data_IF_484674938298
#
_entry.id   IF_484674938298
#
_cell.length_a   1.000
_cell.length_b   1.000
_cell.length_c   1.000
_cell.angle_alpha   90.00
_cell.angle_beta   90.00
_cell.angle_gamma   90.00
#
_symmetry.space_group_name_H-M   'P 1'
#
loop_
_entity.id
_entity.type
_entity.pdbx_description
1 polymer ?
#
# COMPACT_ATOMS: atom_id res chain seq x y z
N UNK A 1 26.26 37.93 53.10
CA UNK A 1 26.10 36.12 52.31
C UNK A 1 25.24 36.67 51.65
N UNK A 2 24.78 36.72 50.23
CA UNK A 2 23.71 36.70 49.57
C UNK A 2 23.20 35.15 49.18
N UNK A 3 22.07 34.76 49.68
CA UNK A 3 21.69 33.72 48.85
C UNK A 3 20.69 33.74 47.60
N UNK A 4 21.17 33.49 46.32
CA UNK A 4 20.67 33.27 45.37
C UNK A 4 19.62 32.29 45.54
N UNK A 5 18.25 32.27 45.14
CA UNK A 5 17.31 31.28 44.46
C UNK A 5 17.07 31.10 43.43
N UNK A 6 17.59 30.14 42.24
CA UNK A 6 17.21 29.95 41.35
C UNK A 6 15.78 29.49 41.18
N UNK A 7 15.01 30.42 40.63
CA UNK A 7 13.73 29.81 40.15
C UNK A 7 13.67 28.82 38.96
N UNK A 8 13.64 27.46 39.02
CA UNK A 8 13.32 26.51 37.90
C UNK A 8 11.89 26.98 37.19
N UNK A 9 11.29 27.25 36.18
CA UNK A 9 10.51 27.50 35.39
C UNK A 9 10.51 26.55 34.25
N UNK A 10 9.50 25.32 34.71
CA UNK A 10 9.04 24.31 34.46
C UNK A 10 7.88 25.02 33.28
N UNK A 11 8.38 24.92 31.73
CA UNK A 11 7.40 25.42 30.95
C UNK A 11 7.06 24.07 30.44
N UNK A 12 5.64 24.14 30.86
CA UNK A 12 4.88 22.69 30.68
C UNK A 12 3.99 23.06 29.04
N UNK A 13 4.67 22.97 27.72
CA UNK A 13 3.96 23.07 26.31
C UNK A 13 2.85 22.50 26.90
N UNK A 14 1.77 22.81 26.84
CA UNK A 14 0.39 22.73 26.34
C UNK A 14 -0.18 22.06 25.26
N UNK A 15 0.57 21.03 24.41
CA UNK A 15 0.13 20.09 22.79
C UNK A 15 -1.45 20.77 23.15
N UNK A 16 -1.92 22.00 21.74
CA UNK A 16 -2.84 21.67 22.09
C UNK A 16 -3.78 20.59 21.32
N UNK A 17 -4.83 19.62 21.87
CA UNK A 17 -5.44 18.47 21.24
C UNK A 17 -6.26 18.93 20.30
N UNK A 18 -5.57 19.22 19.08
CA UNK A 18 -6.63 19.09 17.78
C UNK A 18 -8.03 18.67 18.08
N UNK A 19 -8.98 19.17 17.96
CA UNK A 19 -10.39 18.61 18.41
C UNK A 19 -10.50 17.41 17.04
N UNK A 20 -10.93 16.04 17.72
CA UNK A 20 -11.10 14.98 16.92
C UNK A 20 -12.92 15.21 15.96
N UNK A 21 -12.82 15.35 14.94
CA UNK A 21 -14.14 14.87 14.22
C UNK A 21 -14.76 14.05 13.83
N UNK A 22 -16.04 14.03 13.88
CA UNK A 22 -16.69 12.59 13.97
C UNK A 22 -17.44 12.14 12.32
N UNK A 23 -17.45 11.35 11.93
CA UNK A 23 -18.15 10.90 11.04
C UNK A 23 -19.07 9.85 10.51
N UNK A 24 -20.00 10.10 10.78
CA UNK A 24 -20.79 9.13 10.82
C UNK A 24 -21.29 8.53 9.20
N UNK A 25 -20.96 6.75 9.17
CA UNK A 25 -21.00 6.27 8.01
C UNK A 25 -22.51 5.38 7.89
N UNK A 26 -22.66 4.49 7.40
CA UNK A 26 -24.29 3.88 7.74
C UNK A 26 -25.04 3.58 9.21
N UNK A 27 -23.81 2.98 9.76
CA UNK A 27 -23.38 2.22 11.07
C UNK A 27 -22.16 2.63 11.91
N UNK A 28 -21.48 2.74 11.63
CA UNK A 28 -20.12 3.35 12.27
C UNK A 28 -19.31 4.52 11.94
N UNK A 29 -19.51 4.85 13.29
CA UNK A 29 -19.16 6.67 13.80
C UNK A 29 -17.35 6.41 13.55
N UNK A 30 -16.77 7.15 12.85
CA UNK A 30 -15.57 7.23 12.33
C UNK A 30 -15.06 8.49 13.09
N UNK A 31 -13.27 8.34 13.83
CA UNK A 31 -12.98 9.63 14.25
C UNK A 31 -11.82 9.80 13.45
N UNK A 32 -12.12 11.50 12.80
CA UNK A 32 -10.92 11.59 12.37
C UNK A 32 -9.95 12.59 12.98
N UNK A 33 -8.21 12.34 12.67
CA UNK A 33 -7.40 13.04 13.35
C UNK A 33 -6.22 13.16 12.09
N UNK A 34 -6.08 15.03 12.15
CA UNK A 34 -4.39 15.58 11.57
C UNK A 34 -3.56 14.95 11.91
N UNK A 35 -2.65 14.14 11.21
CA UNK A 35 -1.81 13.86 10.99
C UNK A 35 -0.56 14.20 10.78
N UNK A 36 -0.28 14.77 9.97
CA UNK A 36 0.27 15.86 9.16
C UNK A 36 0.00 17.23 8.54
N UNK A 37 -0.17 18.18 8.55
CA UNK A 37 -0.42 18.64 7.54
C UNK A 37 1.05 19.61 7.40
N UNK A 38 1.02 20.85 6.09
CA UNK A 38 2.30 21.53 5.23
C UNK A 38 3.23 20.43 4.61
N UNK A 39 2.68 19.40 4.21
CA UNK A 39 3.26 18.80 3.27
C UNK A 39 3.34 18.87 1.83
N UNK A 40 4.35 18.74 1.01
CA UNK A 40 4.83 19.36 -0.37
C UNK A 40 3.77 18.32 -1.58
N UNK A 41 2.44 18.48 -1.81
CA UNK A 41 1.05 17.61 -2.45
C UNK A 41 1.64 16.42 -2.16
N UNK A 42 1.87 15.85 -0.84
CA UNK A 42 1.67 14.38 -0.76
C UNK A 42 0.95 13.48 -2.12
N UNK A 43 1.65 13.01 -2.69
CA UNK A 43 1.26 12.01 -4.24
C UNK A 43 0.95 10.39 -3.41
N UNK A 44 1.57 9.67 -2.99
CA UNK A 44 1.61 8.53 -2.52
C UNK A 44 2.33 8.49 -1.34
N UNK A 45 1.17 7.77 -0.75
CA UNK A 45 1.17 7.18 0.94
C UNK A 45 1.39 5.88 1.40
N UNK A 46 2.13 5.36 1.57
CA UNK A 46 2.58 3.92 1.85
C UNK A 46 2.85 3.26 3.65
N UNK A 47 1.90 2.71 4.16
CA UNK A 47 2.11 1.99 5.15
C UNK A 47 3.50 1.07 5.34
N UNK A 48 4.50 1.87 5.93
CA UNK A 48 5.62 1.04 5.77
C UNK A 48 6.39 -0.11 7.32
N UNK A 49 6.72 -1.49 6.42
CA UNK A 49 7.30 -2.12 7.30
C UNK A 49 7.70 -1.83 9.04
N UNK A 50 8.28 -0.46 9.19
CA UNK A 50 8.79 -0.19 10.36
C UNK A 50 7.30 0.80 11.06
N UNK A 51 5.77 0.52 11.00
CA UNK A 51 4.72 1.38 11.24
C UNK A 51 5.15 2.52 11.27
N UNK A 52 5.62 3.59 9.78
CA UNK A 52 5.71 4.69 9.88
C UNK A 52 4.85 4.85 8.45
N UNK A 53 4.32 5.93 7.86
CA UNK A 53 3.72 6.46 6.88
C UNK A 53 4.94 6.77 6.31
N UNK A 54 5.02 6.34 4.76
CA UNK A 54 6.20 6.46 3.71
C UNK A 54 5.34 7.38 2.79
N UNK A 55 5.68 8.45 2.69
CA UNK A 55 5.29 9.71 1.29
C UNK A 55 6.13 10.12 0.58
N UNK A 56 5.68 10.26 -0.41
CA UNK A 56 6.58 10.62 -1.51
C UNK A 56 5.56 12.59 -2.08
N UNK A 57 6.51 13.53 -1.92
CA UNK A 57 6.18 14.51 -2.02
C UNK A 57 6.56 15.39 -3.20
N UNK A 58 5.44 15.47 -4.14
CA UNK A 58 5.40 16.28 -6.03
C UNK A 58 6.67 17.05 -6.05
N UNK A 59 7.45 17.91 -5.43
CA UNK A 59 8.11 18.68 -5.09
C UNK A 59 9.79 17.85 -5.15
N UNK A 60 9.55 16.86 -4.85
CA UNK A 60 10.69 15.64 -5.26
C UNK A 60 11.39 14.83 -3.87
N UNK A 61 10.90 15.01 -2.74
CA UNK A 61 10.96 14.40 -1.38
C UNK A 61 10.02 13.07 -0.91
N UNK A 62 10.77 12.41 -0.39
CA UNK A 62 10.85 10.87 0.27
C UNK A 62 10.50 11.51 1.52
N UNK A 63 9.56 11.15 2.58
CA UNK A 63 9.53 11.37 3.97
C UNK A 63 8.92 10.23 4.76
N UNK A 64 9.13 10.34 6.00
CA UNK A 64 8.85 9.23 6.61
C UNK A 64 8.12 9.98 7.72
N UNK A 65 7.39 9.28 8.01
CA UNK A 65 6.31 10.38 9.12
C UNK A 65 5.75 9.56 10.28
N UNK A 66 5.84 9.71 11.52
CA UNK A 66 5.40 9.01 12.73
C UNK A 66 3.57 9.19 12.22
N UNK A 67 3.03 8.46 12.41
CA UNK A 67 1.52 8.58 12.42
C UNK A 67 0.89 8.96 13.76
N UNK A 68 1.61 8.52 14.88
CA UNK A 68 1.29 8.71 15.83
C UNK A 68 1.53 10.12 16.10
N UNK A 69 2.89 10.39 16.30
CA UNK A 69 3.64 12.02 16.89
C UNK A 69 3.16 13.20 15.29
N UNK A 70 2.88 12.57 14.18
CA UNK A 70 3.11 13.40 13.10
C UNK A 70 4.57 14.16 12.96
N UNK A 71 5.49 13.45 13.56
CA UNK A 71 7.23 13.71 13.03
C UNK A 71 7.36 13.08 11.89
N UNK A 72 8.31 13.87 11.18
CA UNK A 72 8.29 14.03 9.47
C UNK A 72 10.00 13.80 9.25
N UNK A 73 10.51 12.87 9.11
CA UNK A 73 11.82 12.80 8.43
C UNK A 73 12.18 12.72 6.84
N UNK A 74 12.91 13.86 6.51
CA UNK A 74 13.16 13.17 5.20
C UNK A 74 13.92 12.10 4.47
N UNK A 75 13.94 11.26 4.13
CA UNK A 75 14.82 9.82 3.12
C UNK A 75 15.14 10.76 2.26
N UNK A 76 14.43 11.68 1.30
CA UNK A 76 15.51 11.74 0.17
C UNK A 76 15.12 13.22 -0.57
N UNK A 77 15.66 13.75 -0.67
CA UNK A 77 15.09 14.79 -1.55
C UNK A 77 16.40 15.20 -2.51
N UNK A 78 15.12 15.30 -3.98
CA UNK A 78 15.52 15.38 -5.24
C UNK A 78 15.05 16.61 -5.84
N UNK A 79 14.58 17.78 -4.94
CA UNK A 79 13.95 18.91 -5.40
C UNK A 79 14.90 19.98 -6.35
N UNK A 80 16.00 19.20 -6.68
CA UNK A 80 17.15 20.16 -7.56
C UNK A 80 17.25 18.93 -8.94
N UNK A 81 16.48 18.18 -8.90
CA UNK A 81 16.12 16.90 -9.97
C UNK A 81 14.91 16.68 -10.62
N UNK A 82 14.09 16.58 -9.97
CA UNK A 82 12.56 16.75 -9.92
C UNK A 82 12.13 17.94 -10.85
N UNK A 83 11.02 17.68 -12.05
CA UNK A 83 10.77 18.33 -12.59
C UNK A 83 9.20 18.68 -12.11
N UNK A 84 8.68 19.50 -11.58
CA UNK A 84 7.58 19.82 -10.76
C UNK A 84 6.58 20.92 -11.43
N UNK A 85 5.46 20.57 -12.09
CA UNK A 85 4.76 21.33 -12.90
C UNK A 85 3.43 20.73 -12.95
N UNK A 86 2.24 21.33 -12.20
CA UNK A 86 0.88 20.58 -12.23
C UNK A 86 0.69 19.42 -11.64
N UNK A 87 0.85 18.32 -12.50
CA UNK A 87 1.02 16.76 -12.37
C UNK A 87 1.85 16.27 -12.07
N UNK A 88 2.97 17.05 -12.99
CA UNK A 88 4.44 16.44 -12.91
C UNK A 88 4.65 16.58 -11.44
N UNK A 89 6.12 15.69 -11.17
CA UNK A 89 6.89 15.71 -9.91
C UNK A 89 7.64 14.63 -9.53
N UNK A 90 7.62 14.49 -8.38
CA UNK A 90 7.68 12.97 -7.74
C UNK A 90 6.69 12.55 -7.50
N UNK A 91 6.00 11.34 -7.80
CA UNK A 91 4.48 10.43 -7.93
C UNK A 91 4.57 9.31 -7.18
N UNK A 92 4.52 7.92 -8.04
CA UNK A 92 4.33 6.65 -7.20
C UNK A 92 5.35 6.08 -6.71
N UNK A 93 5.43 5.40 -5.68
CA UNK A 93 6.35 4.88 -4.67
C UNK A 93 5.84 3.09 -4.32
N UNK A 94 6.77 2.65 -4.14
CA UNK A 94 6.44 1.12 -3.82
C UNK A 94 7.93 0.62 -3.72
N UNK A 95 7.52 0.25 -1.71
CA UNK A 95 8.59 -0.68 -1.20
C UNK A 95 8.64 -2.18 -1.58
N UNK A 96 9.91 -2.81 -1.51
CA UNK A 96 10.50 -3.99 -2.33
C UNK A 96 8.93 -5.06 -0.92
N UNK A 97 8.29 -6.37 -1.65
CA UNK A 97 7.37 -7.12 -0.59
C UNK A 97 8.57 -8.10 0.89
N UNK A 98 9.67 -8.48 0.19
CA UNK A 98 10.58 -8.86 1.19
C UNK A 98 11.54 -7.51 1.57
N UNK A 99 10.88 -6.52 1.99
CA UNK A 99 11.96 -5.28 2.69
C UNK A 99 12.95 -5.48 3.72
N UNK A 100 12.74 -6.27 4.35
CA UNK A 100 13.55 -7.16 5.41
C UNK A 100 14.60 -7.25 5.04
N UNK A 101 14.92 -7.87 4.16
CA UNK A 101 16.06 -9.13 3.47
C UNK A 101 16.40 -7.95 2.26
N UNK A 102 15.72 -6.91 0.95
CA UNK A 102 15.67 -6.14 0.38
C UNK A 102 15.10 -4.99 0.46
N UNK A 103 16.13 -4.18 0.72
CA UNK A 103 15.70 -2.74 1.41
C UNK A 103 15.76 -1.87 0.44
N UNK A 104 14.54 -2.05 -0.84
CA UNK A 104 14.31 -1.33 -1.64
C UNK A 104 13.28 -0.58 -1.78
N UNK A 105 13.33 0.53 -2.20
CA UNK A 105 12.01 1.62 -3.01
C UNK A 105 12.17 2.40 -4.10
N UNK A 106 11.21 1.75 -4.69
CA UNK A 106 11.47 2.10 -6.31
C UNK A 106 10.11 3.23 -6.31
N UNK A 107 10.19 4.44 -6.78
CA UNK A 107 10.21 5.48 -7.17
C UNK A 107 9.78 6.25 -8.71
N UNK A 108 9.21 6.53 -8.86
CA UNK A 108 8.85 7.11 -10.21
C UNK A 108 8.46 8.44 -10.42
N UNK A 109 9.34 9.65 -11.27
CA UNK A 109 9.58 10.78 -10.82
C UNK A 109 9.43 10.86 -12.56
N UNK A 110 9.41 12.67 -12.77
CA UNK A 110 9.45 13.32 -13.79
C UNK A 110 10.92 14.26 -13.54
N UNK A 111 11.46 14.32 -15.16
CA UNK A 111 12.56 15.24 -15.09
C UNK A 111 12.61 16.07 -16.32
N UNK A 112 13.73 16.95 -16.15
CA UNK A 112 14.12 17.50 -17.26
C UNK A 112 15.29 17.15 -18.53
N UNK A 113 15.41 16.69 -19.37
CA UNK A 113 16.29 16.49 -20.47
C UNK A 113 16.37 17.83 -21.87
N UNK A 114 17.08 18.93 -21.24
CA UNK A 114 17.26 20.08 -22.17
C UNK A 114 15.75 20.32 -21.95
N UNK A 115 14.94 20.74 -22.80
CA UNK A 115 13.33 21.41 -23.06
C UNK A 115 12.27 19.96 -22.40
N UNK A 116 12.57 18.98 -22.97
CA UNK A 116 12.14 17.65 -22.97
C UNK A 116 11.42 17.31 -21.11
N UNK A 117 10.47 17.34 -20.75
CA UNK A 117 9.82 16.67 -19.56
C UNK A 117 9.90 15.00 -20.04
N UNK A 118 10.47 14.15 -19.51
CA UNK A 118 10.89 12.74 -19.47
C UNK A 118 10.31 12.33 -17.85
N UNK A 119 9.88 11.25 -18.19
CA UNK A 119 9.73 10.34 -16.73
C UNK A 119 10.78 9.25 -16.48
N UNK A 120 11.22 8.66 -15.44
CA UNK A 120 11.74 7.54 -15.48
C UNK A 120 11.49 6.74 -13.72
N UNK A 121 11.81 5.35 -13.83
CA UNK A 121 11.67 4.76 -12.68
C UNK A 121 13.10 4.41 -11.88
N UNK A 122 13.39 4.74 -10.57
CA UNK A 122 14.84 4.44 -10.50
C UNK A 122 14.51 3.50 -8.74
N UNK A 123 15.52 2.44 -8.58
CA UNK A 123 15.07 1.42 -7.62
C UNK A 123 16.73 2.61 -6.40
N UNK A 124 16.23 2.44 -5.41
CA UNK A 124 16.62 3.24 -3.91
C UNK A 124 16.94 2.00 -3.11
N UNK A 125 18.39 2.26 -2.52
CA UNK A 125 18.41 1.18 -1.21
C UNK A 125 17.74 2.15 0.23
N UNK A 126 17.20 1.21 1.04
CA UNK A 126 17.06 2.06 2.34
C UNK A 126 18.13 2.06 3.36
N UNK A 127 19.03 3.01 3.63
CA UNK A 127 19.98 2.70 5.02
C UNK A 127 19.94 2.86 6.28
N UNK A 128 18.84 2.91 6.35
CA UNK A 128 18.13 3.17 7.76
C UNK A 128 17.40 4.44 7.69
N UNK A 129 18.43 5.29 7.45
CA UNK A 129 18.09 6.61 7.86
C UNK A 129 17.59 7.77 6.56
N UNK A 130 18.32 7.38 5.37
CA UNK A 130 18.39 7.99 3.95
C UNK A 130 17.53 6.69 2.79
N UNK A 131 17.42 7.25 1.82
CA UNK A 131 17.50 6.53 0.15
C UNK A 131 18.68 6.75 -0.65
N UNK A 132 19.64 6.10 -1.03
CA UNK A 132 20.05 6.08 -1.89
C UNK A 132 20.19 5.63 -3.36
N UNK A 133 20.45 6.18 -4.42
CA UNK A 133 20.00 5.23 -5.80
C UNK A 133 20.67 4.41 -6.45
N UNK A 134 20.10 3.20 -6.65
CA UNK A 134 20.85 2.27 -6.91
C UNK A 134 21.17 1.81 -8.40
N UNK A 135 20.05 1.88 -8.89
CA UNK A 135 19.65 1.76 -10.52
C UNK A 135 18.61 2.67 -11.11
N UNK A 136 18.98 2.94 -12.48
CA UNK A 136 17.67 3.68 -13.11
C UNK A 136 16.92 2.70 -13.80
N UNK A 137 15.52 2.00 -13.55
CA UNK A 137 15.09 0.61 -14.34
C UNK A 137 14.65 1.07 -15.76
N UNK A 138 13.93 2.06 -16.01
CA UNK A 138 13.25 2.78 -16.84
C UNK A 138 13.45 4.33 -16.66
N UNK A 139 13.93 4.73 -18.12
CA UNK A 139 14.18 6.08 -18.23
C UNK A 139 13.65 6.65 -19.60
N UNK A 140 13.50 7.67 -20.00
CA UNK A 140 13.31 8.29 -21.30
C UNK A 140 11.93 8.06 -21.93
N UNK A 141 10.98 8.37 -21.11
CA UNK A 141 9.73 7.99 -21.27
C UNK A 141 9.15 9.40 -21.44
N UNK A 142 8.52 9.81 -22.78
CA UNK A 142 8.47 10.91 -22.82
C UNK A 142 6.75 11.29 -22.36
N UNK A 143 7.31 12.64 -21.03
CA UNK A 143 6.37 12.80 -20.34
C UNK A 143 5.28 14.25 -20.53
N UNK A 144 4.94 14.70 -19.95
CA UNK A 144 4.29 16.75 -20.13
C UNK A 144 4.04 17.06 -18.63
N UNK A 145 3.37 17.68 -18.46
CA UNK A 145 3.31 18.61 -17.18
C UNK A 145 1.75 17.99 -17.00
N UNK A 146 1.04 17.10 -17.30
CA UNK A 146 -0.61 16.43 -16.99
C UNK A 146 -0.57 15.13 -17.66
N UNK A 147 -1.35 14.17 -17.25
CA UNK A 147 -1.70 12.60 -17.75
C UNK A 147 -0.04 12.00 -17.72
N UNK A 148 0.69 11.77 -16.35
CA UNK A 148 2.21 11.16 -16.58
C UNK A 148 2.24 9.76 -16.16
N UNK A 149 0.61 9.82 -15.55
CA UNK A 149 0.67 7.97 -14.56
C UNK A 149 1.25 8.33 -13.49
N UNK A 150 2.75 7.11 -13.80
CA UNK A 150 3.26 6.82 -12.76
C UNK A 150 2.89 5.69 -11.43
N UNK A 151 1.46 5.38 -11.07
CA UNK A 151 1.00 4.31 -10.01
C UNK A 151 1.99 2.92 -10.38
N UNK A 152 2.39 2.62 -9.23
CA UNK A 152 3.37 1.72 -9.46
C UNK A 152 2.67 0.26 -8.06
N UNK A 153 2.92 -0.64 -8.69
CA UNK A 153 2.18 -2.08 -7.85
C UNK A 153 3.48 -3.35 -8.34
N UNK A 154 3.58 -4.13 -6.70
CA UNK A 154 4.29 -4.84 -7.08
C UNK A 154 3.32 -6.23 -7.22
N UNK A 155 3.62 -7.11 -7.96
CA UNK A 155 2.28 -7.87 -7.63
C UNK A 155 3.26 -9.53 -7.19
N UNK A 156 2.25 -10.49 -7.00
CA UNK A 156 2.80 -11.42 -6.11
C UNK A 156 4.25 -12.36 -6.68
N UNK A 157 3.85 -12.21 -7.89
CA UNK A 157 4.71 -12.94 -8.46
C UNK A 157 6.22 -12.25 -8.43
N UNK A 158 6.09 -11.36 -7.96
CA UNK A 158 7.86 -9.98 -8.34
C UNK A 158 7.58 -9.64 -9.24
N UNK A 159 6.75 -9.28 -10.21
CA UNK A 159 6.85 -8.41 -10.94
C UNK A 159 6.41 -6.66 -10.40
N UNK A 160 6.73 -6.27 -11.54
CA UNK A 160 5.89 -4.47 -11.18
C UNK A 160 5.28 -4.09 -12.25
N UNK A 161 4.00 -3.47 -11.69
CA UNK A 161 3.19 -2.81 -12.81
C UNK A 161 4.02 -0.93 -12.47
N UNK A 162 3.94 -0.45 -13.90
CA UNK A 162 3.67 0.87 -13.70
C UNK A 162 2.39 1.51 -15.14
N UNK A 163 1.99 2.39 -14.25
CA UNK A 163 1.23 3.23 -15.29
C UNK A 163 2.00 4.02 -16.16
N UNK A 164 1.68 4.65 -17.05
CA UNK A 164 1.83 5.80 -18.10
C UNK A 164 1.04 6.48 -18.72
N UNK A 165 0.69 7.79 -18.44
CA UNK A 165 0.22 8.57 -19.32
C UNK A 165 0.19 9.07 -20.83
N UNK A 166 -0.92 9.62 -21.17
CA UNK A 166 -0.62 9.79 -22.74
C UNK A 166 0.01 11.10 -22.87
N UNK A 167 0.76 11.66 -22.58
CA UNK A 167 1.46 12.73 -21.83
C UNK A 167 0.79 14.11 -23.05
N UNK A 168 -0.15 14.03 -22.73
CA UNK A 168 -1.27 14.41 -23.68
C UNK A 168 -1.11 14.91 -25.61
N UNK A 169 -0.45 13.37 -25.70
CA UNK A 169 0.12 13.23 -26.94
C UNK A 169 -0.94 12.06 -27.30
N UNK A 170 -2.29 12.23 -28.09
CA UNK A 170 -3.70 11.05 -28.24
C UNK A 170 -2.91 10.22 -29.56
N UNK A 171 -1.82 10.56 -29.86
CA UNK A 171 -1.26 9.19 -31.19
C UNK A 171 -0.36 8.36 -30.16
N UNK A 172 -0.02 8.67 -29.08
CA UNK A 172 0.55 7.31 -28.32
C UNK A 172 0.28 6.28 -27.63
N UNK A 173 -0.89 6.16 -27.37
CA UNK A 173 -1.63 4.59 -26.57
C UNK A 173 -1.82 4.06 -27.41
N UNK A 174 -2.54 4.35 -28.57
CA UNK A 174 -2.61 2.92 -29.88
C UNK A 174 -1.22 2.90 -30.55
N UNK A 175 -0.56 3.29 -29.83
CA UNK A 175 0.84 2.92 -31.00
C UNK A 175 1.99 2.17 -30.05
N UNK A 176 2.05 1.05 -30.57
CA UNK A 176 2.52 -0.67 -30.29
C UNK A 176 3.89 -0.36 -29.72
N UNK A 177 4.97 0.78 -30.66
CA UNK A 177 6.24 0.81 -30.43
C UNK A 177 6.53 2.01 -29.40
N UNK A 178 5.31 2.88 -28.41
CA UNK A 178 5.49 3.37 -27.30
C UNK A 178 4.92 2.47 -25.86
N UNK A 179 5.42 3.27 -25.23
CA UNK A 179 5.59 2.89 -23.63
C UNK A 179 4.44 3.99 -22.59
N UNK A 180 4.15 4.81 -23.73
CA UNK A 180 3.05 6.29 -23.24
C UNK A 180 1.49 5.81 -23.69
N UNK A 181 0.79 5.79 -22.71
CA UNK A 181 -0.70 5.34 -22.60
C UNK A 181 -0.55 4.17 -22.80
N UNK A 182 0.08 3.40 -21.43
CA UNK A 182 0.60 1.76 -21.15
C UNK A 182 0.13 1.58 -19.36
N UNK A 183 0.00 0.44 -19.29
CA UNK A 183 0.47 -0.40 -18.35
C UNK A 183 1.74 -1.22 -18.63
N UNK A 184 2.80 -0.56 -18.31
CA UNK A 184 4.35 -1.31 -18.32
C UNK A 184 4.16 -2.82 -17.14
N UNK A 185 4.89 -3.57 -17.46
CA UNK A 185 5.09 -4.94 -16.80
C UNK A 185 6.55 -5.35 -16.89
N UNK A 186 7.36 -5.40 -15.54
CA UNK A 186 9.00 -5.30 -15.31
C UNK A 186 8.88 -6.38 -13.95
N UNK A 187 10.41 -6.76 -14.20
CA UNK A 187 11.09 -7.61 -12.94
C UNK A 187 11.47 -6.24 -12.23
N UNK A 188 11.78 -7.02 -11.20
CA UNK A 188 12.08 -5.42 -10.13
C UNK A 188 13.75 -5.21 -9.80
N UNK A 189 14.19 -5.77 -11.28
CA UNK A 189 15.44 -4.92 -11.61
C UNK A 189 15.23 -4.14 -12.95
N UNK A 190 14.23 -4.29 -13.60
CA UNK A 190 13.94 -3.07 -14.86
C UNK A 190 13.90 -4.34 -16.00
N UNK A 191 14.18 -5.28 -15.92
CA UNK A 191 14.43 -6.51 -16.85
C UNK A 191 12.74 -6.85 -17.77
N UNK A 192 12.87 -6.81 -19.13
CA UNK A 192 10.84 -7.79 -19.28
C UNK A 192 10.83 -8.85 -18.74
N UNK A 193 9.85 -9.23 -18.17
CA UNK A 193 9.19 -10.68 -18.03
C UNK A 193 9.16 -11.36 -19.27
N UNK A 194 9.48 -12.60 -18.81
CA UNK A 194 9.34 -13.89 -20.68
C UNK A 194 8.09 -14.25 -21.08
N UNK A 195 6.75 -13.95 -19.98
CA UNK A 195 5.44 -13.92 -20.25
C UNK A 195 4.80 -12.81 -20.22
N UNK A 196 5.30 -11.37 -20.27
CA UNK A 196 4.80 -10.35 -21.16
C UNK A 196 3.95 -11.30 -22.58
N UNK A 197 2.92 -10.17 -22.69
CA UNK A 197 2.66 -10.20 -23.70
C UNK A 197 3.34 -10.01 -25.03
N UNK A 198 4.36 -9.34 -25.38
CA UNK A 198 5.37 -9.58 -26.18
C UNK A 198 6.35 -9.41 -25.10
N UNK A 199 7.13 -10.67 -25.31
CA UNK A 199 8.53 -10.97 -24.54
C UNK A 199 9.78 -10.07 -24.77
N UNK A 200 9.51 -9.18 -25.66
CA UNK A 200 10.62 -7.73 -26.23
C UNK A 200 10.11 -6.17 -25.61
N UNK A 201 8.85 -6.54 -25.27
CA UNK A 201 8.07 -5.24 -24.81
C UNK A 201 7.84 -5.17 -22.98
N UNK A 202 8.13 -4.07 -22.41
CA UNK A 202 7.27 -3.66 -21.11
C UNK A 202 6.09 -3.41 -21.42
N UNK A 203 5.15 -3.49 -22.61
CA UNK A 203 3.80 -3.05 -22.38
C UNK A 203 3.01 -4.37 -22.14
N UNK A 204 1.98 -3.95 -21.13
CA UNK A 204 1.33 -5.32 -21.09
C UNK A 204 -0.05 -5.13 -21.57
N UNK A 205 -0.55 -3.97 -21.30
CA UNK A 205 -2.42 -3.21 -21.80
C UNK A 205 -1.97 -1.80 -22.21
N UNK A 206 -2.83 -1.73 -23.44
CA UNK A 206 -2.19 -0.20 -24.21
C UNK A 206 -4.14 0.30 -24.03
N UNK A 207 -4.07 1.29 -24.81
CA UNK A 207 -4.80 2.52 -25.08
C UNK A 207 -5.16 3.21 -23.20
N UNK A 208 -4.39 3.27 -22.77
CA UNK A 208 -5.26 4.06 -21.66
C UNK A 208 -4.67 5.72 -21.87
N UNK A 209 -5.62 6.75 -21.02
CA UNK A 209 -4.82 7.94 -20.83
C UNK A 209 -4.22 8.55 -20.18
N UNK A 210 -4.78 8.52 -18.61
CA UNK A 210 -4.04 8.51 -17.57
C UNK A 210 -4.25 7.86 -15.85
N UNK A 211 -4.04 6.47 -15.80
CA UNK A 211 -4.45 5.43 -15.22
C UNK A 211 -3.71 6.74 -13.95
N UNK A 212 -4.36 6.63 -12.77
CA UNK A 212 -4.07 7.05 -11.78
C UNK A 212 -3.88 6.06 -10.24
N UNK A 213 -4.99 4.74 -10.23
CA UNK A 213 -4.79 3.80 -8.86
C UNK A 213 -4.95 2.94 -9.87
N UNK A 214 -4.06 1.78 -9.23
CA UNK A 214 -3.95 0.43 -9.47
C UNK A 214 -3.69 -0.71 -7.71
N UNK A 215 -4.60 -1.58 -8.39
CA UNK A 215 -4.57 -2.39 -6.88
C UNK A 215 -4.75 -3.77 -7.43
N UNK A 216 -4.50 -4.69 -6.68
CA UNK A 216 -4.61 -6.01 -6.76
C UNK A 216 -5.75 -6.77 -5.45
N UNK A 217 -7.07 -7.18 -6.07
CA UNK A 217 -7.66 -7.47 -4.59
C UNK A 217 -7.53 -9.06 -4.30
N UNK A 218 -7.41 -9.21 -3.30
CA UNK A 218 -7.84 -10.93 -3.03
C UNK A 218 -8.53 -11.80 -3.67
N UNK A 219 -9.08 -11.37 -4.46
CA UNK A 219 -9.70 -12.59 -5.43
C UNK A 219 -8.71 -12.64 -6.93
N UNK A 220 -7.62 -12.02 -6.46
CA UNK A 220 -6.78 -11.99 -7.65
C UNK A 220 -6.96 -11.29 -9.30
N UNK A 221 -7.75 -10.11 -8.75
CA UNK A 221 -8.50 -9.23 -9.94
C UNK A 221 -8.05 -7.95 -9.75
N UNK A 222 -7.14 -7.31 -10.84
CA UNK A 222 -6.32 -5.92 -11.03
C UNK A 222 -7.60 -5.10 -11.43
N UNK A 223 -7.64 -4.09 -10.20
CA UNK A 223 -8.12 -2.56 -10.88
C UNK A 223 -7.72 -1.72 -10.89
N UNK A 224 -8.02 -0.61 -11.48
CA UNK A 224 -7.53 0.50 -12.18
C UNK A 224 -8.71 1.60 -12.08
N UNK A 225 -8.04 2.74 -12.11
CA UNK A 225 -9.15 4.08 -11.89
C UNK A 225 -7.95 5.24 -13.02
N UNK A 226 -8.92 5.47 -14.19
CA UNK A 226 -8.33 6.55 -14.73
C UNK A 226 -8.99 7.50 -15.07
N UNK A 227 -8.28 8.47 -15.36
CA UNK A 227 -8.91 9.78 -15.54
C UNK A 227 -9.58 9.94 -16.86
N UNK A 228 -10.88 10.56 -17.89
CA UNK A 228 -11.14 10.94 -18.83
C UNK A 228 -11.14 11.74 -19.07
N UNK A 229 -11.61 12.37 -20.59
CA UNK A 229 -10.87 13.92 -21.06
C UNK A 229 -12.12 14.99 -20.18
N UNK A 230 -13.23 15.09 -20.72
CA UNK A 230 -14.07 15.65 -19.76
C UNK A 230 -15.22 14.82 -19.47
N UNK A 231 -15.77 13.87 -20.03
CA UNK A 231 -16.60 12.92 -19.35
C UNK A 231 -15.83 11.51 -19.04
N UNK A 232 -16.47 10.35 -18.52
CA UNK A 232 -15.96 9.60 -18.58
C UNK A 232 -14.71 8.70 -17.69
N UNK A 233 -14.76 9.15 -16.42
CA UNK A 233 -13.61 9.18 -15.81
C UNK A 233 -13.61 7.40 -15.78
N UNK A 234 -13.07 6.56 -15.68
CA UNK A 234 -13.36 4.69 -15.53
C UNK A 234 -12.52 4.38 -13.96
N UNK A 235 -13.76 3.32 -13.75
CA UNK A 235 -13.15 1.84 -12.83
C UNK A 235 -12.78 0.80 -13.96
N UNK A 236 -11.79 0.41 -13.55
CA UNK A 236 -11.60 -0.75 -15.05
C UNK A 236 -10.75 -2.21 -14.29
N UNK A 237 -11.23 -3.10 -14.72
CA UNK A 237 -10.32 -4.58 -14.71
C UNK A 237 -9.21 -5.01 -15.40
N UNK A 238 -7.85 -4.63 -15.23
CA UNK A 238 -6.63 -4.65 -16.17
C UNK A 238 -6.46 -6.31 -16.42
N UNK A 239 -6.15 -6.58 -17.39
CA UNK A 239 -5.88 -7.36 -18.11
C UNK A 239 -4.76 -7.55 -18.96
N UNK A 240 -3.96 -8.49 -19.31
CA UNK A 240 -2.72 -8.58 -20.27
C UNK A 240 -3.45 -8.26 -21.35
N UNK A 241 -2.94 -7.83 -22.59
CA UNK A 241 -2.85 -7.61 -23.53
C UNK A 241 -4.51 -7.44 -24.47
N UNK A 242 -4.85 -6.42 -23.22
CA UNK A 242 -5.76 -5.93 -24.03
C UNK A 242 -5.52 -4.20 -23.63
N UNK A 243 -6.75 -3.59 -24.91
CA UNK A 243 -7.04 -2.10 -24.82
C UNK A 243 -7.83 -1.32 -24.68
N UNK A 244 -7.50 -0.79 -23.99
CA UNK A 244 -8.61 0.16 -23.00
C UNK A 244 -8.91 1.48 -23.86
N UNK A 245 -9.16 2.03 -25.20
CA UNK A 245 -9.38 2.23 -26.08
C UNK A 245 -9.29 3.78 -26.53
N UNK A 246 -8.63 4.72 -25.54
CA UNK A 246 -8.29 5.93 -25.89
C UNK A 246 -7.19 6.07 -26.85
N UNK A 247 -7.62 7.08 -27.67
CA UNK A 247 -8.50 7.92 -27.59
C UNK A 247 -9.28 8.15 -28.32
N UNK A 248 -9.62 6.70 -29.12
CA UNK A 248 -10.96 6.42 -30.02
C UNK A 248 -11.94 6.55 -29.43
N UNK A 249 -11.87 5.45 -28.35
CA UNK A 249 -12.94 5.48 -27.14
C UNK A 249 -12.51 6.15 -25.54
N UNK A 250 -13.60 6.76 -25.28
CA UNK A 250 -13.61 6.85 -23.54
C UNK A 250 -14.63 5.99 -23.40
N UNK A 251 -14.88 6.07 -21.84
CA UNK A 251 -15.85 4.86 -21.36
C UNK A 251 -16.39 3.97 -21.84
N UNK A 252 -17.98 3.70 -22.48
CA UNK A 252 -18.48 2.42 -23.43
C UNK A 252 -17.91 2.62 -24.50
N UNK A 253 -18.39 1.72 -25.47
CA UNK A 253 -18.19 1.68 -26.53
C UNK A 253 -19.38 1.70 -27.10
N UNK A 254 -20.17 3.07 -27.14
CA UNK A 254 -21.48 2.90 -27.55
C UNK A 254 -21.97 3.64 -28.86
N UNK A 255 -21.11 4.56 -29.63
CA UNK A 255 -21.34 5.05 -30.56
C UNK A 255 -20.41 3.56 -31.61
N UNK A 256 -21.30 3.99 -32.85
CA UNK A 256 -21.30 3.16 -33.93
C UNK A 256 -19.55 3.29 -34.52
N UNK A 257 -18.79 4.27 -34.13
CA UNK A 257 -17.05 4.13 -34.85
C UNK A 257 -16.79 3.26 -33.63
N UNK A 258 -17.24 3.58 -32.57
CA UNK A 258 -16.47 2.90 -31.23
C UNK A 258 -16.69 1.63 -31.12
N UNK A 259 -18.46 1.32 -31.37
CA UNK A 259 -18.35 -0.59 -31.28
C UNK A 259 -17.20 -1.10 -32.71
N UNK A 260 -17.22 -0.74 -33.81
CA UNK A 260 -16.06 -0.85 -34.81
C UNK A 260 -15.04 -1.07 -34.51
N UNK A 261 -14.32 0.07 -33.53
CA UNK A 261 -13.24 -0.04 -33.11
C UNK A 261 -12.68 -0.90 -31.31
N UNK A 262 -13.43 -0.86 -31.37
CA UNK A 262 -13.77 -2.03 -30.03
C UNK A 262 -13.82 -3.63 -30.37
N UNK A 263 -14.80 -4.30 -31.35
CA UNK A 263 -14.49 -5.05 -31.99
C UNK A 263 -13.24 -5.45 -32.71
N UNK A 264 -12.78 -4.35 -33.57
CA UNK A 264 -11.55 -4.49 -34.20
C UNK A 264 -10.45 -4.83 -33.36
N UNK A 265 -10.38 -3.96 -32.29
CA UNK A 265 -8.93 -4.01 -31.46
C UNK A 265 -8.69 -4.33 -29.85
N UNK A 266 -9.89 -5.51 -30.07
CA UNK A 266 -10.23 -6.09 -28.78
C UNK A 266 -10.50 -5.48 -27.40
N UNK A 267 -10.95 -4.13 -27.38
CA UNK A 267 -10.72 -3.24 -25.86
C UNK A 267 -11.82 -3.84 -25.24
N UNK A 268 -11.23 -3.80 -24.11
CA UNK A 268 -12.09 -3.89 -22.57
C UNK A 268 -12.39 -2.46 -22.05
N UNK A 269 -14.12 -2.97 -21.95
CA UNK A 269 -14.95 -2.13 -20.95
C UNK A 269 -14.46 -1.61 -19.64
N UNK A 270 -14.91 -0.53 -19.14
CA UNK A 270 -14.71 -0.11 -17.51
C UNK A 270 -16.20 -0.66 -17.07
N UNK A 271 -15.94 -1.08 -15.85
CA UNK A 271 -17.24 -1.67 -15.02
C UNK A 271 -17.78 0.11 -14.93
N UNK A 272 -17.49 0.98 -14.68
CA UNK A 272 -17.83 1.93 -14.84
C UNK A 272 -17.74 3.46 -15.20
N UNK A 273 -18.08 4.51 -16.15
CA UNK A 273 -17.77 5.32 -16.05
C UNK A 273 -18.29 6.57 -15.91
N UNK A 274 -18.13 8.06 -15.47
CA UNK A 274 -18.31 8.68 -14.67
C UNK A 274 -18.57 9.86 -15.46
N UNK A 275 -19.77 10.37 -15.81
CA UNK A 275 -20.09 11.66 -16.48
C UNK A 275 -20.84 12.47 -15.21
N UNK A 276 -20.32 13.57 -15.10
CA UNK A 276 -19.65 14.33 -15.40
C UNK A 276 -18.11 13.75 -14.60
N UNK A 277 -16.92 14.09 -15.01
CA UNK A 277 -15.94 13.66 -14.21
C UNK A 277 -15.87 13.88 -12.92
N UNK A 278 -15.22 12.87 -12.29
CA UNK A 278 -14.83 12.94 -10.71
C UNK A 278 -13.61 13.16 -10.43
N UNK A 279 -12.52 12.84 -11.58
CA UNK A 279 -11.33 12.83 -11.03
C UNK A 279 -11.08 12.12 -10.13
N UNK A 280 -11.04 10.77 -10.29
CA UNK A 280 -10.31 9.21 -9.45
C UNK A 280 -9.43 9.03 -9.30
N UNK A 281 -8.47 8.69 -8.13
CA UNK A 281 -7.00 8.95 -7.64
C UNK A 281 -6.75 7.60 -7.39
N UNK A 282 -6.36 6.83 -6.19
CA UNK A 282 -5.81 6.01 -5.46
C UNK A 282 -6.94 4.80 -5.20
N UNK A 283 -6.59 4.06 -5.43
CA UNK A 283 -7.64 2.61 -5.27
C UNK A 283 -6.97 1.96 -3.85
N UNK A 284 -7.36 1.25 -3.36
CA UNK A 284 -7.24 0.44 -2.31
C UNK A 284 -8.18 -1.08 -1.80
N UNK A 285 -8.10 -1.76 -1.77
CA UNK A 285 -8.82 -2.99 -1.01
C UNK A 285 -8.47 -2.67 0.94
N UNK A 286 -9.83 -2.64 1.06
CA UNK A 286 -9.95 -2.57 2.51
C UNK A 286 -10.50 -4.09 3.08
N UNK A 287 -9.24 -4.94 3.78
CA UNK A 287 -10.14 -6.31 4.24
C UNK A 287 -10.03 -6.53 5.65
N UNK A 288 -10.01 -5.54 6.64
CA UNK A 288 -10.48 -5.18 8.18
C UNK A 288 -11.28 -5.61 8.84
N UNK A 289 -11.67 -5.99 9.45
CA UNK A 289 -13.23 -5.88 9.95
C UNK A 289 -13.90 -4.53 11.10
N UNK A 290 -12.41 -3.53 11.38
CA UNK A 290 -12.64 -2.58 12.30
C UNK A 290 -13.67 -1.20 11.82
N UNK A 291 -14.05 -1.80 9.91
CA UNK A 291 -14.83 -1.11 9.40
C UNK A 291 -15.55 -1.66 9.02
N UNK A 292 -16.80 -1.89 9.03
CA UNK A 292 -18.00 -2.86 8.47
C UNK A 292 -17.77 -2.28 6.81
N UNK A 293 -18.33 -1.27 6.69
CA UNK A 293 -19.06 -0.25 5.39
C UNK A 293 -17.60 -0.54 4.73
N UNK A 294 -16.50 -0.91 4.74
CA UNK A 294 -15.35 -0.57 4.07
C UNK A 294 -14.80 -2.46 3.73
N UNK A 295 -15.49 -3.14 5.21
CA UNK A 295 -14.82 -4.58 4.93
C UNK A 295 -14.74 -5.35 3.58
N UNK A 296 -14.16 -6.15 2.89
CA UNK A 296 -13.79 -6.95 1.87
C UNK A 296 -14.62 -5.97 0.60
N UNK A 297 -13.80 -4.66 0.48
CA UNK A 297 -14.34 -3.77 -0.25
C UNK A 297 -13.27 -3.04 -0.96
N UNK A 298 -13.85 -2.39 -2.29
CA UNK A 298 -12.34 -1.30 -2.69
C UNK A 298 -12.74 -0.06 -2.49
N UNK A 299 -11.84 0.73 -2.30
CA UNK A 299 -11.67 2.31 -1.78
C UNK A 299 -11.26 2.73 -3.03
N UNK A 300 -11.49 3.81 -3.09
CA UNK A 300 -11.25 5.12 -4.71
C UNK A 300 -11.82 6.33 -3.73
N UNK A 301 -10.25 6.67 -3.58
CA UNK A 301 -10.38 8.38 -3.55
C UNK A 301 -10.72 9.55 -4.75
N UNK A 302 -10.73 10.44 -4.26
CA UNK A 302 -11.73 10.93 -5.19
C UNK A 302 -11.46 12.50 -5.16
N UNK A 303 -10.11 13.31 -6.14
CA UNK A 303 -10.01 14.51 -6.14
C UNK A 303 -11.44 15.79 -6.28
N UNK A 304 -11.91 15.82 -7.14
CA UNK A 304 -12.72 16.76 -7.97
C UNK A 304 -13.84 16.35 -7.22
N UNK A 305 -14.37 15.16 -7.00
CA UNK A 305 -15.86 14.83 -6.29
C UNK A 305 -15.73 15.11 -5.28
N UNK A 306 -14.47 15.14 -4.30
CA UNK A 306 -13.94 15.90 -2.87
C UNK A 306 -14.60 13.86 -1.98
N UNK A 307 -14.39 12.93 -2.31
CA UNK A 307 -15.26 12.18 -1.51
C UNK A 307 -14.35 10.67 -1.38
N UNK A 308 -14.68 9.75 -0.52
CA UNK A 308 -14.15 8.19 -1.07
C UNK A 308 -15.36 7.45 -1.21
N UNK A 309 -15.18 6.73 -2.54
CA UNK A 309 -16.05 5.74 -2.94
C UNK A 309 -15.92 4.19 -2.61
N UNK A 310 -16.98 3.79 -2.15
CA UNK A 310 -17.08 2.52 -1.80
C UNK A 310 -17.19 1.64 -2.59
N UNK A 311 -16.87 1.06 -3.07
CA UNK A 311 -17.40 -0.31 -4.20
C UNK A 311 -17.85 -2.05 -3.55
N UNK A 312 -18.30 -2.36 -3.35
CA UNK A 312 -19.04 -3.62 -3.36
C UNK A 312 -19.02 -4.44 -4.90
N UNK A 313 -18.30 -5.47 -4.91
CA UNK A 313 -18.59 -6.32 -6.55
C UNK A 313 -19.66 -7.49 -5.83
N UNK A 314 -19.87 -8.13 -7.27
CA UNK A 314 -20.36 -9.44 -6.91
C UNK A 314 -19.03 -10.62 -6.77
N UNK A 315 -19.63 -12.00 -6.51
CA UNK A 315 -18.55 -13.12 -6.26
C UNK A 315 -17.34 -13.20 -7.23
N UNK A 316 -17.50 -13.21 -8.71
CA UNK A 316 -16.65 -13.28 -9.33
C UNK A 316 -16.02 -11.92 -9.41
N UNK A 317 -16.21 -10.66 -8.58
CA UNK A 317 -15.58 -9.61 -8.57
C UNK A 317 -15.39 -8.34 -10.55
N UNK A 318 -16.16 -8.90 -11.16
CA UNK A 318 -16.24 -8.18 -12.19
C UNK A 318 -17.51 -7.40 -12.71
N UNK A 319 -18.42 -7.75 -11.74
CA UNK A 319 -19.56 -6.43 -11.69
C UNK A 319 -19.87 -5.43 -10.56
N UNK A 320 -19.95 -4.07 -10.15
CA UNK A 320 -20.37 -3.83 -9.22
C UNK A 320 -21.97 -3.83 -8.86
N UNK A 321 -21.97 -4.46 -7.28
CA UNK A 321 -23.13 -4.16 -6.71
C UNK A 321 -23.73 -3.19 -6.06
N UNK A 322 -23.02 -2.68 -5.16
CA UNK A 322 -23.32 -1.18 -4.68
C UNK A 322 -21.53 -0.21 -4.97
N UNK A 323 -22.08 0.80 -5.10
CA UNK A 323 -20.93 2.07 -4.74
C UNK A 323 -21.93 3.26 -3.59
N UNK A 324 -21.15 3.48 -2.38
CA UNK A 324 -21.45 4.79 -2.08
C UNK A 324 -20.18 5.36 -1.85
N UNK A 325 -20.42 6.58 -1.45
CA UNK A 325 -19.56 8.14 -1.20
C UNK A 325 -19.87 8.41 -0.04
N UNK A 326 -18.50 8.38 0.92
CA UNK A 326 -18.66 8.69 2.23
C UNK A 326 -17.62 10.27 2.33
N UNK A 327 -17.21 10.66 3.06
CA UNK A 327 -16.54 11.88 3.37
C UNK A 327 -16.57 13.30 2.25
N UNK A 328 -18.24 13.42 2.40
CA UNK A 328 -18.02 14.49 0.93
C UNK A 328 -17.37 16.01 1.18
N UNK A 329 -16.30 16.63 0.89
CA UNK A 329 -15.89 17.78 1.28
C UNK A 329 -15.54 17.85 2.58
N UNK A 330 -14.69 16.88 2.98
CA UNK A 330 -14.58 16.48 5.08
C UNK A 330 -13.31 17.19 4.80
N UNK A 331 -12.64 16.57 3.50
CA UNK A 331 -11.13 16.94 3.71
C UNK A 331 -10.66 17.72 2.43
N UNK A 332 -11.75 17.61 1.68
CA UNK A 332 -11.02 18.08 0.07
C UNK A 332 -11.10 17.40 -0.73
N UNK A 333 -9.54 17.33 -1.69
CA UNK A 333 -9.07 16.37 -2.37
C UNK A 333 -8.71 15.38 -2.03
N UNK A 334 -9.14 14.19 -1.83
CA UNK A 334 -8.31 12.97 -1.68
C UNK A 334 -7.80 12.52 -2.87
N UNK A 335 -6.10 12.33 -2.41
CA UNK A 335 -5.73 11.99 -3.09
C UNK A 335 -4.88 10.56 -3.47
N UNK A 336 -4.71 10.10 -2.03
CA UNK A 336 -4.32 8.45 -1.86
C UNK A 336 -4.57 7.74 -0.34
N UNK A 337 -4.79 6.88 -0.58
CA UNK A 337 -5.09 6.25 0.98
C UNK A 337 -3.99 4.75 0.99
N UNK A 338 -3.75 4.65 2.45
CA UNK A 338 -2.90 3.47 2.89
C UNK A 338 -4.03 3.28 4.22
N UNK A 339 -3.48 1.98 4.41
CA UNK A 339 -4.03 0.76 5.65
C UNK A 339 -2.83 0.60 6.49
N UNK A 340 -3.43 0.96 8.07
CA UNK A 340 -2.32 -0.06 8.98
C UNK A 340 -2.92 -0.93 9.04
N UNK A 341 -2.33 -2.06 10.04
CA UNK A 341 -2.39 -3.33 10.03
C UNK A 341 -3.57 -3.26 11.42
N UNK A 342 -3.76 -1.60 11.83
CA UNK A 342 -4.99 -2.14 12.74
C UNK A 342 -6.34 -1.70 12.04
N UNK A 343 -6.47 -1.36 11.02
CA UNK A 343 -7.45 -1.38 10.17
C UNK A 343 -7.65 0.19 10.13
N UNK A 344 -7.15 0.88 10.69
CA UNK A 344 -6.68 2.30 10.44
C UNK A 344 -6.84 2.76 9.19
N UNK A 345 -7.63 3.79 8.28
CA UNK A 345 -7.04 4.24 7.10
C UNK A 345 -6.31 5.78 7.54
N UNK A 346 -5.85 5.87 6.31
CA UNK A 346 -4.88 7.49 6.15
C UNK A 346 -5.01 7.63 5.03
N UNK A 347 -5.61 9.28 4.61
CA UNK A 347 -5.69 9.85 3.16
C UNK A 347 -5.05 10.60 3.35
N UNK A 348 -4.32 10.90 2.40
CA UNK A 348 -3.36 11.84 1.62
C UNK A 348 -4.69 12.77 1.06
N UNK A 349 -4.15 14.04 1.20
CA UNK A 349 -5.30 15.42 0.39
C UNK A 349 -4.22 16.07 -0.43
N UNK A 350 -4.77 16.53 -0.88
CA UNK A 350 -4.26 17.35 -2.61
C UNK A 350 -5.01 19.08 -2.50
N UNK A 351 -3.86 20.01 -2.94
CA UNK A 351 -3.60 21.78 -2.72
C UNK A 351 -5.07 21.91 -3.47
N UNK A 352 -4.93 23.16 -3.03
CA UNK A 352 -5.71 24.49 -3.58
C UNK A 352 -6.64 24.60 -4.97
N UNK A 353 -5.93 24.11 -6.20
CA UNK A 353 -5.94 24.57 -7.64
C UNK A 353 -7.35 24.41 -8.07
N UNK A 354 -8.36 23.65 -7.47
CA UNK A 354 -9.32 23.42 -7.86
C UNK A 354 -10.57 23.39 -6.53
N UNK A 355 -9.99 23.64 -5.28
CA UNK A 355 -11.06 23.58 -4.23
C UNK A 355 -10.79 25.11 -3.42
N UNK A 356 -12.07 25.09 -3.01
CA UNK A 356 -12.51 26.00 -1.21
C UNK A 356 -10.99 25.59 -0.59
N UNK A 357 -10.56 27.15 0.19
CA UNK A 357 -9.96 26.64 1.03
C UNK A 357 -9.87 25.75 2.07
N UNK A 358 -9.53 24.33 2.18
CA UNK A 358 -9.95 23.03 3.00
C UNK A 358 -8.26 23.47 3.45
N UNK A 359 -8.76 23.55 4.96
CA UNK A 359 -7.72 22.88 6.40
C UNK A 359 -7.33 22.32 5.92
N UNK A 360 -7.13 21.23 5.64
CA UNK A 360 -6.36 19.88 5.38
C UNK A 360 -5.85 19.81 4.28
N UNK A 361 -5.44 21.30 2.98
CA UNK A 361 -4.92 20.74 1.96
C UNK A 361 -3.29 20.12 2.58
N UNK A 362 -2.70 19.61 1.37
CA UNK A 362 -1.47 19.36 1.63
C UNK A 362 -1.39 18.52 3.14
N UNK A 363 -2.37 17.44 3.67
CA UNK A 363 -2.30 16.71 4.65
C UNK A 363 -2.62 15.46 4.77
N UNK A 364 -2.11 14.54 5.86
CA UNK A 364 -2.03 12.95 6.18
C UNK A 364 -3.45 13.22 7.35
N UNK A 365 -4.76 13.05 6.89
CA UNK A 365 -5.56 12.18 8.13
C UNK A 365 -5.68 11.14 8.37
N UNK A 366 -6.02 10.88 9.26
CA UNK A 366 -6.26 9.45 10.20
C UNK A 366 -7.55 9.59 10.15
N UNK A 367 -8.26 7.97 9.86
CA UNK A 367 -9.69 7.68 10.36
C UNK A 367 -9.49 6.47 10.97
N UNK A 368 -10.49 6.23 12.10
CA UNK A 368 -10.47 5.18 12.65
C UNK A 368 -11.91 4.83 13.85
N UNK A 369 -12.43 3.28 13.65
CA UNK A 369 -13.37 3.33 14.71
C UNK A 369 -12.82 2.56 15.79
N UNK A 370 -12.80 4.14 16.93
CA UNK A 370 -12.58 4.18 18.39
C UNK A 370 -13.65 2.94 19.17
N UNK A 371 -14.22 2.41 18.76
CA UNK A 371 -15.68 1.76 19.34
C UNK A 371 -15.32 0.19 18.90
N UNK A 372 -14.90 0.38 17.55
CA UNK A 372 -13.74 -1.07 17.45
C UNK A 372 -12.88 -1.63 18.67
N UNK A 373 -13.41 -3.16 19.37
CA UNK A 373 -12.61 -3.66 19.94
C UNK A 373 -12.29 -4.91 19.07
N UNK A 374 -10.76 -5.05 19.03
CA UNK A 374 -10.84 -6.45 18.69
C UNK A 374 -11.16 -7.54 19.52
N UNK A 375 -12.10 -8.09 19.06
CA UNK A 375 -11.89 -9.93 19.53
C UNK A 375 -11.54 -10.29 18.83
N UNK A 376 -10.19 -10.81 19.78
CA UNK A 376 -9.79 -11.77 19.38
C UNK A 376 -11.07 -13.39 19.34
N UNK A 377 -10.82 -13.20 18.34
CA UNK A 377 -11.82 -14.82 18.89
C UNK A 377 -11.31 -15.57 20.35
N UNK A 378 -11.81 -15.41 21.15
CA UNK A 378 -11.38 -16.35 22.47
C UNK A 378 -11.66 -17.30 21.75
N UNK A 379 -10.90 -18.21 21.00
CA UNK A 379 -10.93 -19.47 20.43
C UNK A 379 -12.24 -20.06 20.62
N UNK A 380 -12.98 -20.30 20.07
CA UNK A 380 -14.10 -21.64 19.33
C UNK A 380 -13.20 -22.49 20.12
N UNK A 381 -13.12 -23.03 21.43
CA UNK A 381 -12.71 -24.29 21.55
C UNK A 381 -12.12 -25.90 20.30
N UNK A 382 -11.06 -24.78 19.89
CA UNK A 382 -10.21 -25.41 19.31
C UNK A 382 -9.39 -26.81 20.00
N UNK A 383 -9.75 -28.12 20.11
CA UNK A 383 -9.04 -28.99 21.22
C UNK A 383 -7.91 -28.65 21.21
N UNK A 384 -7.52 -27.74 22.40
CA UNK A 384 -6.23 -27.23 23.30
C UNK A 384 -4.96 -28.23 22.88
N UNK A 385 -3.83 -27.85 22.33
CA UNK A 385 -3.16 -28.86 22.05
C UNK A 385 -2.19 -28.81 23.20
N UNK A 386 -2.56 -29.82 23.94
CA UNK A 386 -2.28 -29.89 25.16
C UNK A 386 -1.11 -30.95 25.74
N UNK A 387 -0.36 -29.77 25.64
CA UNK A 387 1.24 -30.20 26.14
C UNK A 387 1.74 -29.59 27.40
N UNK A 388 2.07 -30.20 27.97
CA UNK A 388 2.56 -29.88 29.29
C UNK A 388 4.34 -29.79 29.34
N UNK A 389 5.25 -29.34 29.67
CA UNK A 389 6.84 -29.20 29.44
C UNK A 389 7.30 -29.03 31.14
N UNK A 390 8.06 -29.66 31.37
CA UNK A 390 9.05 -29.49 32.76
C UNK A 390 9.98 -29.99 33.09
N UNK A 391 10.77 -29.87 33.84
CA UNK A 391 10.71 -28.55 34.58
C UNK A 391 10.74 -27.29 33.82
N UNK A 392 9.97 -25.95 34.42
CA UNK A 392 10.67 -24.89 33.94
C UNK A 392 10.56 -23.81 35.09
N UNK A 393 11.49 -23.15 35.39
CA UNK A 393 12.91 -23.73 34.93
C UNK A 393 13.59 -24.78 34.73
N UNK A 394 14.41 -25.24 34.32
CA UNK A 394 14.94 -26.57 34.22
C UNK A 394 16.80 -26.17 34.33
N UNK A 395 17.07 -26.63 35.18
CA UNK A 395 18.91 -26.72 35.42
C UNK A 395 19.68 -27.67 34.49
N UNK A 396 20.55 -26.80 34.15
CA UNK A 396 21.59 -27.20 32.54
C UNK A 396 22.33 -28.35 32.97
N UNK A 397 22.09 -29.60 31.97
CA UNK A 397 21.80 -30.75 31.67
C UNK A 397 20.78 -31.63 32.11
N UNK A 398 19.80 -31.04 32.75
CA UNK A 398 18.93 -31.79 33.47
C UNK A 398 17.78 -32.56 32.33
N UNK A 399 17.01 -33.61 31.96
CA UNK A 399 15.95 -33.79 31.75
C UNK A 399 15.10 -33.27 31.62
N UNK A 400 14.47 -32.67 29.92
CA UNK A 400 13.31 -31.56 29.85
C UNK A 400 12.12 -33.00 30.03
N UNK A 401 10.99 -33.21 30.73
CA UNK A 401 9.45 -33.97 30.48
C UNK A 401 8.82 -33.23 29.37
N UNK A 402 8.18 -33.63 28.26
CA UNK A 402 7.20 -33.41 27.47
C UNK A 402 6.12 -34.19 27.79
N UNK A 403 4.69 -33.83 27.96
CA UNK A 403 3.73 -34.97 28.13
C UNK A 403 2.87 -33.92 27.29
N UNK A 404 2.04 -35.12 26.40
CA UNK A 404 0.89 -34.34 25.28
C UNK A 404 -0.37 -35.47 25.84
N UNK A 405 -1.33 -34.74 25.42
CA UNK A 405 -2.58 -35.15 25.82
C UNK A 405 -2.83 -35.83 25.27
N UNK A 406 -2.36 -36.25 23.74
CA UNK A 406 -2.99 -37.20 22.72
C UNK A 406 -1.60 -37.90 22.15
N UNK A 407 -1.23 -39.60 22.01
CA UNK A 407 -0.78 -39.73 21.32
C UNK A 407 -0.52 -39.56 19.81
N UNK A 408 0.02 -38.21 19.37
CA UNK A 408 0.02 -37.70 17.80
C UNK A 408 1.59 -37.56 17.65
N UNK A 409 2.09 -37.34 16.68
CA UNK A 409 2.66 -36.95 15.99
C UNK A 409 3.00 -35.29 15.72
N UNK A 410 4.05 -35.05 16.76
CA UNK A 410 4.67 -33.54 16.57
C UNK A 410 5.98 -32.96 16.61
N UNK A 411 6.35 -31.98 15.95
CA UNK A 411 7.66 -31.49 15.57
C UNK A 411 8.10 -30.68 17.31
N UNK A 412 9.23 -30.64 17.61
CA UNK A 412 9.49 -30.38 19.03
C UNK A 412 10.60 -29.34 18.51
N UNK A 413 10.31 -27.96 18.60
CA UNK A 413 11.42 -27.03 18.11
C UNK A 413 12.28 -26.20 19.16
N UNK A 414 13.02 -25.63 19.54
CA UNK A 414 14.03 -24.91 20.72
C UNK A 414 14.69 -23.78 19.95
N UNK A 415 14.18 -22.41 20.41
CA UNK A 415 14.99 -21.69 19.40
C UNK A 415 15.29 -20.81 20.36
N UNK A 416 16.71 -20.01 20.67
CA UNK A 416 16.93 -19.28 21.63
C UNK A 416 16.57 -17.83 21.14
N UNK A 417 16.94 -16.56 22.50
CA UNK A 417 16.48 -15.20 22.00
C UNK A 417 16.95 -14.44 20.77
N UNK A 418 17.47 -15.15 19.75
CA UNK A 418 17.94 -14.26 18.61
C UNK A 418 16.89 -15.06 17.33
N UNK A 419 16.47 -15.94 17.88
CA UNK A 419 15.68 -17.10 16.92
C UNK A 419 16.16 -18.05 16.24
N UNK A 420 17.30 -18.11 16.76
CA UNK A 420 18.23 -19.32 16.12
C UNK A 420 17.02 -20.98 16.65
N UNK A 421 17.39 -21.84 15.62
CA UNK A 421 16.94 -23.07 15.96
C UNK A 421 17.97 -24.02 16.60
N UNK A 422 17.78 -24.24 17.92
CA UNK A 422 19.03 -25.01 18.67
C UNK A 422 18.65 -26.72 18.69
N UNK A 423 17.05 -26.75 18.39
CA UNK A 423 16.82 -28.25 19.07
C UNK A 423 15.63 -28.60 17.98
N UNK A 424 15.77 -29.50 16.79
CA UNK A 424 14.45 -29.76 16.41
C UNK A 424 14.20 -31.57 16.39
N UNK A 425 13.50 -31.45 16.98
CA UNK A 425 12.75 -32.92 17.55
C UNK A 425 11.24 -33.77 17.55
N UNK A 426 11.09 -34.74 16.39
CA UNK A 426 9.90 -35.46 16.28
C UNK A 426 9.57 -36.24 17.42
N UNK A 427 8.45 -36.00 18.52
CA UNK A 427 7.94 -36.85 19.27
C UNK A 427 6.33 -36.98 19.34
N UNK A 428 6.66 -38.15 19.72
CA UNK A 428 5.02 -38.93 19.88
C UNK A 428 4.42 -39.49 20.61
N UNK A 429 4.14 -38.76 21.94
CA UNK A 429 3.34 -38.93 23.06
C UNK A 429 4.48 -38.65 24.15
N UNK A 430 4.76 -39.02 25.07
CA UNK A 430 5.40 -38.55 26.39
C UNK A 430 6.80 -38.88 26.14
N UNK A 431 7.64 -37.77 25.85
CA UNK A 431 9.16 -37.57 25.60
C UNK A 431 10.08 -36.70 26.99
N UNK A 432 10.92 -37.51 26.96
CA UNK A 432 12.10 -36.87 27.34
C UNK A 432 13.40 -36.71 26.77
N UNK A 433 13.41 -35.30 26.97
CA UNK A 433 14.85 -34.83 25.71
C UNK A 433 15.85 -34.36 26.61
N UNK A 434 17.05 -34.89 26.45
CA UNK A 434 17.91 -33.99 27.38
C UNK A 434 18.54 -32.69 26.89
N UNK A 435 18.65 -31.88 27.72
CA UNK A 435 18.85 -30.13 26.95
C UNK A 435 20.88 -30.20 27.85
N UNK A 436 20.80 -29.78 26.24
CA UNK A 436 22.76 -29.59 26.16
C UNK A 436 23.13 -28.26 25.08
N UNK A 437 22.08 -26.94 25.91
CA UNK A 437 22.16 -25.68 26.10
C UNK A 437 22.62 -25.19 27.10
N UNK A 438 23.28 -23.84 26.72
CA UNK A 438 23.73 -23.09 27.66
C UNK A 438 22.32 -22.69 28.53
N UNK A 439 22.69 -21.90 29.82
CA UNK A 439 21.92 -21.22 30.98
C UNK A 439 21.59 -19.61 29.81
N UNK A 440 19.96 -19.84 29.58
CA UNK A 440 19.48 -18.73 28.98
C UNK A 440 17.80 -18.83 29.12
N UNK A 441 17.33 -17.89 28.57
CA UNK A 441 15.70 -17.73 28.13
C UNK A 441 16.17 -18.74 26.51
N UNK A 442 14.85 -19.58 26.63
CA UNK A 442 14.62 -20.32 25.10
C UNK A 442 13.12 -20.00 25.11
N UNK A 443 12.77 -20.30 24.03
CA UNK A 443 11.28 -20.28 23.01
C UNK A 443 11.03 -21.81 22.53
N UNK A 444 10.14 -22.39 23.29
CA UNK A 444 9.47 -23.67 22.17
C UNK A 444 8.98 -23.50 21.60
N UNK A 445 8.48 -24.35 20.19
CA UNK A 445 7.13 -24.51 19.46
C UNK A 445 6.97 -26.13 19.45
N UNK A 446 5.67 -26.46 19.60
CA UNK A 446 5.37 -27.37 19.45
C UNK A 446 4.19 -27.22 18.00
N UNK A 447 4.69 -28.24 16.50
CA UNK A 447 3.69 -28.54 15.42
C UNK A 447 3.16 -29.73 15.62
N UNK A 448 1.59 -29.74 15.40
CA UNK A 448 1.22 -31.35 15.31
C UNK A 448 0.77 -31.42 13.57
N UNK A 449 0.78 -32.82 13.25
CA UNK A 449 0.32 -32.72 11.88
C UNK A 449 -0.68 -32.32 11.18
N UNK A 450 -1.25 -32.03 12.58
CA UNK A 450 -2.85 -31.43 11.71
C UNK A 450 -2.41 -30.06 11.40
N UNK A 451 -1.28 -29.25 12.00
CA UNK A 451 -1.10 -27.72 11.48
C UNK A 451 -1.43 -26.87 13.20
N UNK A 452 -1.44 -27.93 13.96
CA UNK A 452 -2.01 -27.32 15.54
C UNK A 452 -0.37 -26.71 16.24
N UNK A 453 -0.67 -26.14 17.01
CA UNK A 453 0.84 -24.61 17.12
C UNK A 453 0.49 -24.50 18.37
N UNK A 454 1.45 -24.70 20.06
CA UNK A 454 1.65 -24.26 20.62
C UNK A 454 3.00 -23.28 20.86
N UNK A 455 3.59 -22.49 21.28
CA UNK A 455 5.02 -21.85 22.09
C UNK A 455 4.99 -21.23 23.12
N UNK A 456 5.35 -21.68 23.86
CA UNK A 456 6.09 -20.61 25.26
C UNK A 456 7.58 -20.94 25.66
N UNK A 457 7.92 -19.90 26.68
CA UNK A 457 9.05 -19.84 26.85
C UNK A 457 10.11 -21.13 27.89
N UNK A 458 11.16 -21.33 27.87
CA UNK A 458 12.01 -22.52 28.70
C UNK A 458 13.00 -21.26 29.43
N UNK A 459 13.21 -21.45 30.57
CA UNK A 459 14.41 -20.87 31.26
C UNK A 459 15.34 -21.98 31.39
N UNK A 460 16.27 -21.84 31.11
CA UNK A 460 17.53 -22.95 31.25
C UNK A 460 18.55 -22.21 32.10
N UNK A 461 18.66 -22.58 33.81
CA UNK A 461 19.36 -21.99 35.23
C UNK A 461 20.77 -22.82 34.86
#
# INVERSE_FOLDING_TARGET
MIRFISIFIIILSAQAVKAQDTHLLDSTTLTSRLVKDGLDIPWEIIWGPDDHIWCTERYGRVSRIDPMTGQQSVLLDLSGEVFEQSEAGMLGMVLHPDFANNPHVFIAYTYLEGNSILERLVRFEYTGTSLMAVDTLVENIVGNTTHIGCRLIILPDNTMLMSTGDAQNQSLPQNENSVVGKILRMNLDGTIPTDNPNPESLVWSTGHRNAQGIWLAPNGILYSSEHGPTTDDELNILKPNKNYGWPVVAGYCDTPPENAFCEENNVEEPLVAYTPTIAPSDIIWYDHPSIPEFQDKLLMTVLKDRSLIVYTFNEAGDSIITEHKYLKNDFGRLRDVCIAPSGKVYLATNGNSWANNNPFSHSIMELSNEAYVATFATDLEQPEFQVTVFPNPIAQGQTLTIKLAQSQQSNFELYNTTGQLVINEQITGDTKLDLDVEAGIYYYRFVSEDGMMKSESLVVE
#
